data_IF_153551604686
#
_entry.id   IF_153551604686
#
_cell.length_a   1.000
_cell.length_b   1.000
_cell.length_c   1.000
_cell.angle_alpha   90.00
_cell.angle_beta   90.00
_cell.angle_gamma   90.00
#
_symmetry.space_group_name_H-M   'P 1'
#
loop_
_entity.id
_entity.type
_entity.pdbx_description
1 polymer ?
#
# COMPACT_ATOMS: atom_id res chain seq x y z
N UNK A 1 -3.40 -55.09 -28.15
CA UNK A 1 -3.68 -55.03 -26.98
C UNK A 1 -2.76 -53.73 -25.89
N UNK A 2 -1.64 -53.38 -26.55
CA UNK A 2 -0.92 -52.46 -26.67
C UNK A 2 -1.44 -51.00 -26.45
N UNK A 3 -1.94 -50.92 -27.71
CA UNK A 3 -2.63 -49.84 -28.27
C UNK A 3 -4.32 -49.16 -27.28
N UNK A 4 -4.66 -50.01 -26.75
CA UNK A 4 -5.97 -49.87 -25.82
C UNK A 4 -5.88 -49.51 -24.51
N UNK A 5 -4.86 -50.41 -24.16
CA UNK A 5 -4.05 -49.95 -22.19
C UNK A 5 -3.80 -48.27 -22.29
N UNK A 6 -2.91 -48.06 -23.90
CA UNK A 6 -2.41 -46.93 -23.71
C UNK A 6 -3.97 -45.61 -23.57
N UNK A 7 -4.61 -45.93 -24.18
CA UNK A 7 -6.14 -45.24 -24.45
C UNK A 7 -7.00 -44.88 -23.34
N UNK A 8 -6.64 -46.20 -22.38
CA UNK A 8 -7.24 -46.15 -21.29
C UNK A 8 -6.80 -45.77 -20.26
N UNK A 9 -5.58 -45.35 -20.58
CA UNK A 9 -4.48 -44.82 -19.50
C UNK A 9 -4.37 -43.30 -19.39
N UNK A 10 -4.72 -42.70 -20.99
CA UNK A 10 -5.34 -41.35 -20.94
C UNK A 10 -6.52 -40.73 -21.12
N UNK A 11 -7.29 -41.53 -21.20
CA UNK A 11 -8.27 -41.32 -20.59
C UNK A 11 -8.67 -41.13 -19.13
N UNK A 12 -8.13 -41.93 -18.75
CA UNK A 12 -7.91 -41.64 -16.75
C UNK A 12 -7.02 -41.11 -16.47
N UNK A 13 -6.33 -40.06 -17.06
CA UNK A 13 -5.48 -39.07 -16.56
C UNK A 13 -6.17 -38.06 -17.08
N UNK A 14 -7.31 -37.69 -18.00
CA UNK A 14 -8.05 -36.89 -18.12
C UNK A 14 -9.32 -36.30 -17.21
N UNK A 15 -9.14 -37.80 -17.04
CA UNK A 15 -10.14 -37.92 -15.55
C UNK A 15 -10.37 -37.44 -14.66
N UNK A 16 -9.10 -37.90 -14.14
CA UNK A 16 -8.57 -37.45 -13.15
C UNK A 16 -8.12 -36.04 -12.82
N UNK A 17 -7.61 -35.23 -14.00
CA UNK A 17 -7.04 -33.95 -14.30
C UNK A 17 -8.27 -33.04 -14.09
N UNK A 18 -9.72 -33.63 -14.86
CA UNK A 18 -10.64 -33.14 -14.53
C UNK A 18 -11.32 -32.93 -13.33
N UNK A 19 -11.22 -34.28 -12.12
CA UNK A 19 -11.65 -34.32 -11.56
C UNK A 19 -10.74 -33.21 -9.64
N UNK A 20 -9.41 -32.51 -10.53
CA UNK A 20 -8.81 -31.50 -9.16
C UNK A 20 -10.12 -30.50 -9.21
N UNK A 21 -10.90 -30.32 -8.15
CA UNK A 21 -11.78 -29.03 -7.50
C UNK A 21 -9.77 -28.38 -8.16
N UNK A 22 -11.05 -27.09 -8.31
CA UNK A 22 -10.75 -25.73 -8.86
C UNK A 22 -10.52 -25.54 -7.11
N UNK A 23 -9.32 -25.84 -6.06
CA UNK A 23 -9.77 -25.10 -4.68
C UNK A 23 -9.51 -23.32 -5.32
N UNK A 24 -10.69 -22.92 -5.92
CA UNK A 24 -11.41 -21.44 -5.62
C UNK A 24 -10.68 -20.94 -4.16
N UNK A 25 -9.46 -20.47 -4.14
CA UNK A 25 -9.31 -19.88 -3.06
C UNK A 25 -10.33 -19.05 -2.59
N UNK A 26 -11.52 -19.70 -1.65
CA UNK A 26 -12.84 -18.50 -1.17
C UNK A 26 -11.56 -17.71 -0.50
N UNK A 27 -11.72 -16.59 -1.36
CA UNK A 27 -11.36 -15.42 -0.44
C UNK A 27 -12.25 -15.23 0.56
N UNK A 28 -11.81 -15.39 1.73
CA UNK A 28 -12.62 -15.07 2.67
C UNK A 28 -12.57 -13.79 2.89
N UNK A 29 -13.94 -13.06 2.71
CA UNK A 29 -14.17 -11.40 2.59
C UNK A 29 -14.42 -11.87 4.37
N UNK A 30 -13.58 -11.33 4.61
CA UNK A 30 -13.90 -10.80 6.39
C UNK A 30 -14.86 -9.63 6.02
N UNK A 31 -16.29 -9.92 6.14
CA UNK A 31 -17.64 -8.87 6.39
C UNK A 31 -17.52 -8.30 7.94
N UNK A 32 -16.41 -7.39 7.27
CA UNK A 32 -16.33 -6.49 8.66
C UNK A 32 -18.31 -5.69 8.89
N UNK A 33 -18.17 -5.89 10.38
CA UNK A 33 -19.79 -5.49 10.38
C UNK A 33 -19.64 -3.77 9.52
N UNK A 34 -20.92 -3.85 9.41
CA UNK A 34 -21.31 -2.46 8.53
C UNK A 34 -21.08 -1.57 9.01
N UNK A 35 -20.47 -0.68 8.94
CA UNK A 35 -19.96 0.79 9.83
C UNK A 35 -19.95 2.04 9.28
N UNK A 36 -20.59 2.95 9.43
CA UNK A 36 -20.58 3.92 8.52
C UNK A 36 -19.55 4.98 9.01
N UNK A 37 -18.69 5.35 8.45
CA UNK A 37 -17.41 6.16 9.09
C UNK A 37 -18.23 7.34 8.55
N UNK A 38 -17.97 8.62 9.41
CA UNK A 38 -18.08 10.22 9.27
C UNK A 38 -17.22 10.59 8.65
N UNK A 39 -17.01 10.54 7.19
CA UNK A 39 -15.63 10.26 6.30
C UNK A 39 -15.84 10.77 5.12
N UNK A 40 -15.71 11.41 4.08
CA UNK A 40 -15.87 11.63 3.14
C UNK A 40 -15.16 9.91 2.21
N UNK A 41 -13.78 9.77 2.51
CA UNK A 41 -13.32 8.51 1.80
C UNK A 41 -12.60 7.67 3.47
N UNK A 42 -12.49 6.86 3.06
CA UNK A 42 -11.80 5.92 3.92
C UNK A 42 -11.08 4.90 3.16
N UNK A 43 -9.83 4.04 3.43
CA UNK A 43 -9.45 2.75 2.97
C UNK A 43 -8.45 2.08 4.22
N UNK A 44 -8.88 0.61 4.64
CA UNK A 44 -8.55 -0.08 5.97
C UNK A 44 -7.52 -0.79 4.85
N UNK A 45 -5.91 -1.29 4.87
CA UNK A 45 -5.38 -1.99 4.77
C UNK A 45 -4.91 -3.17 5.45
N UNK A 46 -4.76 -4.20 5.45
CA UNK A 46 -3.73 -5.04 6.58
C UNK A 46 -2.54 -4.95 5.47
N UNK A 47 -1.57 -4.47 6.37
CA UNK A 47 -0.18 -4.11 6.39
C UNK A 47 0.59 -5.63 5.54
N UNK A 48 0.43 -6.69 6.05
CA UNK A 48 1.46 -7.55 6.33
C UNK A 48 0.89 -8.34 4.64
N UNK A 49 -0.89 -8.40 4.63
CA UNK A 49 -0.98 -8.96 3.09
C UNK A 49 -1.10 -7.95 1.74
N UNK A 50 -1.42 -6.68 2.27
CA UNK A 50 -1.85 -5.76 1.40
C UNK A 50 -3.70 -5.77 1.05
N UNK A 51 -4.28 -6.57 2.17
CA UNK A 51 -5.67 -7.23 2.03
C UNK A 51 -6.25 -5.79 2.30
N UNK A 52 -7.63 -5.30 1.41
CA UNK A 52 -8.55 -4.20 1.73
C UNK A 52 -9.60 -4.55 2.87
N UNK A 53 -9.25 -4.23 3.83
CA UNK A 53 -10.51 -4.53 4.86
C UNK A 53 -11.38 -3.96 4.93
N UNK A 54 -11.28 -2.60 4.41
CA UNK A 54 -13.01 -1.72 4.20
C UNK A 54 -12.26 -0.36 3.59
N UNK A 55 -13.26 -0.15 2.83
CA UNK A 55 -13.10 1.17 1.71
C UNK A 55 -14.42 1.57 2.01
N UNK A 56 -14.55 3.26 1.40
CA UNK A 56 -15.39 3.78 1.09
C UNK A 56 -14.47 5.00 0.30
N UNK A 57 -15.51 5.19 -0.73
CA UNK A 57 -15.08 6.01 -1.91
C UNK A 57 -13.07 6.53 -2.02
N UNK A 58 -13.05 4.91 -1.86
CA UNK A 58 -11.11 5.46 -1.51
C UNK A 58 -10.43 5.35 -2.94
N UNK A 59 -10.80 5.33 -4.36
CA UNK A 59 -10.57 5.56 -5.60
C UNK A 59 -10.81 7.28 -6.21
N UNK A 60 -11.64 7.80 -5.34
CA UNK A 60 -12.12 9.19 -5.42
C UNK A 60 -11.32 10.48 -4.94
N UNK A 61 -10.66 10.67 -6.22
CA UNK A 61 -9.29 12.27 -6.12
C UNK A 61 -10.46 13.10 -4.87
N UNK A 62 -9.56 13.48 -4.13
CA UNK A 62 -9.86 14.59 -3.46
C UNK A 62 -8.83 14.90 -2.89
N UNK A 63 -8.93 16.55 -2.42
CA UNK A 63 -8.03 17.06 -1.59
C UNK A 63 -7.67 16.53 -0.05
N UNK A 64 -6.17 16.03 -0.06
CA UNK A 64 -5.69 15.06 0.92
C UNK A 64 -4.87 15.97 1.92
N UNK A 65 -4.88 17.34 2.20
CA UNK A 65 -4.54 18.57 3.01
C UNK A 65 -3.03 17.76 3.26
N UNK A 66 -2.89 17.98 4.80
CA UNK A 66 -1.24 17.50 5.36
C UNK A 66 -1.12 15.90 4.89
N UNK A 67 -2.38 15.05 4.35
CA UNK A 67 -2.04 13.95 4.32
C UNK A 67 -0.65 13.63 3.19
N UNK A 68 -0.45 14.88 2.53
CA UNK A 68 0.59 14.90 1.44
C UNK A 68 1.76 14.75 2.23
N UNK A 69 1.81 15.09 3.73
CA UNK A 69 3.34 15.13 4.52
C UNK A 69 4.04 13.30 4.19
N UNK A 70 3.34 12.60 4.58
CA UNK A 70 3.38 11.29 4.41
C UNK A 70 4.34 10.73 2.95
N UNK A 71 3.98 11.37 1.94
CA UNK A 71 4.90 11.46 0.45
C UNK A 71 5.81 12.04 0.71
N UNK A 72 6.16 13.53 1.51
CA UNK A 72 7.81 13.47 1.71
C UNK A 72 8.20 12.77 2.37
N UNK A 73 7.54 12.06 3.80
CA UNK A 73 8.89 11.36 4.58
C UNK A 73 8.93 10.21 4.01
N UNK A 74 8.06 9.60 3.14
CA UNK A 74 8.53 8.14 1.96
C UNK A 74 9.85 8.65 1.32
N UNK A 75 9.39 9.48 0.51
CA UNK A 75 10.48 9.95 -0.12
C UNK A 75 11.68 10.34 0.42
N UNK A 76 11.87 11.03 1.41
CA UNK A 76 12.71 11.25 2.85
C UNK A 76 13.45 9.94 2.92
N UNK A 77 12.50 8.62 3.47
CA UNK A 77 13.19 7.43 3.96
C UNK A 77 13.69 6.58 2.65
N UNK A 78 13.48 6.65 1.98
CA UNK A 78 14.18 6.29 0.24
C UNK A 78 14.81 7.03 -0.29
N UNK A 79 15.57 8.40 0.29
CA UNK A 79 16.58 8.86 -0.22
C UNK A 79 17.71 8.48 0.51
N UNK A 80 17.16 8.27 2.16
CA UNK A 80 18.03 6.97 3.36
C UNK A 80 18.78 6.21 3.02
N UNK A 81 18.06 6.04 2.63
CA UNK A 81 17.87 4.06 2.05
C UNK A 81 18.71 3.97 1.08
N UNK A 82 18.84 4.49 0.25
CA UNK A 82 19.74 4.98 -0.89
C UNK A 82 20.78 5.78 -0.94
N UNK A 83 21.04 6.16 -0.14
CA UNK A 83 22.35 6.72 0.63
C UNK A 83 22.38 8.34 0.04
N UNK A 84 21.32 8.85 -0.66
CA UNK A 84 21.32 9.77 -1.22
C UNK A 84 20.95 11.18 -0.14
N UNK A 85 21.02 10.99 0.89
CA UNK A 85 20.55 11.75 2.17
C UNK A 85 21.58 11.21 3.39
N UNK A 86 21.56 11.31 4.67
CA UNK A 86 21.98 10.91 6.05
C UNK A 86 21.36 11.82 7.11
N UNK A 87 20.85 11.18 8.06
CA UNK A 87 20.16 11.79 9.20
C UNK A 87 21.37 12.65 9.74
N UNK A 88 22.67 13.02 9.47
CA UNK A 88 23.51 14.64 9.53
C UNK A 88 23.79 15.03 9.31
N UNK A 89 22.74 15.37 7.95
CA UNK A 89 22.91 16.18 6.85
C UNK A 89 22.32 17.51 7.65
N UNK A 90 23.05 18.70 7.08
CA UNK A 90 22.54 19.95 7.91
C UNK A 90 21.24 20.29 6.84
N UNK A 91 20.23 20.81 7.41
CA UNK A 91 19.16 21.48 6.50
C UNK A 91 19.06 22.84 7.16
N UNK A 92 19.40 24.01 6.19
CA UNK A 92 19.43 25.59 6.36
C UNK A 92 17.47 25.49 6.67
N UNK A 93 16.84 26.34 7.33
CA UNK A 93 15.64 27.21 7.08
C UNK A 93 15.46 27.87 6.24
N UNK A 94 14.89 27.96 4.94
CA UNK A 94 14.65 29.19 4.18
C UNK A 94 13.62 29.70 4.90
N UNK A 95 14.11 31.51 3.94
CA UNK A 95 12.69 32.47 4.23
C UNK A 95 11.22 31.71 3.69
N UNK A 96 11.63 31.08 2.40
CA UNK A 96 10.52 30.59 1.90
C UNK A 96 9.55 29.70 3.00
N UNK A 97 10.64 28.72 3.32
CA UNK A 97 9.46 27.98 4.45
C UNK A 97 9.30 28.54 5.61
N UNK A 98 9.88 29.46 5.88
CA UNK A 98 9.40 30.09 7.06
C UNK A 98 8.00 30.91 6.68
N UNK A 99 7.88 31.17 5.99
CA UNK A 99 6.98 32.19 5.24
C UNK A 99 5.49 31.66 4.79
N UNK A 100 5.82 29.69 4.49
CA UNK A 100 4.79 28.92 3.66
C UNK A 100 3.57 28.86 4.76
N UNK A 101 3.29 29.15 6.17
CA UNK A 101 1.91 28.80 7.10
C UNK A 101 1.85 27.95 7.12
N UNK A 102 0.54 27.41 7.76
CA UNK A 102 0.54 26.11 8.16
C UNK A 102 0.56 25.39 9.30
N UNK A 103 1.08 23.75 9.44
CA UNK A 103 1.33 23.20 10.54
C UNK A 103 3.18 23.64 10.60
N UNK A 104 3.75 24.01 11.52
CA UNK A 104 5.20 24.78 12.20
C UNK A 104 5.69 24.16 13.29
N UNK A 105 6.96 24.25 12.98
CA UNK A 105 7.90 23.55 14.20
C UNK A 105 8.68 24.96 14.73
N UNK A 106 7.93 26.17 14.13
CA UNK A 106 8.22 27.98 14.72
C UNK A 106 10.29 27.43 14.58
N UNK A 107 10.67 27.59 13.62
CA UNK A 107 12.28 27.72 13.25
C UNK A 107 12.42 28.96 12.14
N UNK A 108 13.59 29.91 12.74
CA UNK A 108 14.01 30.71 12.36
C UNK A 108 14.75 31.00 10.63
N UNK A 109 14.67 31.92 9.90
CA UNK A 109 15.45 31.47 8.61
C UNK A 109 17.00 31.42 8.92
N UNK A 110 17.88 30.94 8.39
CA UNK A 110 18.70 30.21 8.78
C UNK A 110 19.40 29.41 9.99
N UNK A 111 18.63 29.22 10.73
CA UNK A 111 18.63 28.33 11.53
C UNK A 111 19.25 26.73 11.10
N UNK A 112 19.64 26.04 11.30
CA UNK A 112 19.97 24.46 11.30
C UNK A 112 19.57 23.76 11.93
N UNK A 113 19.28 22.50 11.54
CA UNK A 113 18.76 21.11 12.05
C UNK A 113 19.60 20.39 11.28
N UNK A 114 19.51 18.84 11.58
CA UNK A 114 20.22 17.71 10.99
C UNK A 114 18.37 17.14 10.99
N UNK A 115 18.51 16.34 9.51
CA UNK A 115 17.33 15.78 8.56
C UNK A 115 16.43 14.81 9.70
#
# INVERSE_FOLDING_TARGET
>A
MKRCAAALLALLMLVLAAALPAFAQEERRFELPEFDLPCRAAILVDQASGTVLYEKQADQPMPIASITKVMTLLLTMEALESGKAALTDIVPVSEHAYNMGGSQIWLEPGEQLTL
#
